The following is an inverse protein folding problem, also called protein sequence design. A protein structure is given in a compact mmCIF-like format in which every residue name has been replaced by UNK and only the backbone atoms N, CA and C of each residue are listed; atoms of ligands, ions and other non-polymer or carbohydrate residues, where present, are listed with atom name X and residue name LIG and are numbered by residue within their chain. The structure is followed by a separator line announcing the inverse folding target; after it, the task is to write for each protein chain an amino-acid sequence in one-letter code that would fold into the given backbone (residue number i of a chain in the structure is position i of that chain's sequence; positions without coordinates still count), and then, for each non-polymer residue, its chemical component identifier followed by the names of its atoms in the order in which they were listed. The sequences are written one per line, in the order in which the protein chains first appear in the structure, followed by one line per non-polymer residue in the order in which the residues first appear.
data_IF_346434476730
#
_entry.id   IF_346434476730
#
_cell.length_a   1.000
_cell.length_b   1.000
_cell.length_c   1.000
_cell.angle_alpha   90.00
_cell.angle_beta   90.00
_cell.angle_gamma   90.00
#
_symmetry.space_group_name_H-M   'P 1'
#
loop_
_entity.id
_entity.type
_entity.pdbx_description
1 polymer ?
#
# COMPACT_ATOMS: atom_id res chain seq x y z
N UNK A 1 7.31 1.48 -8.47
CA UNK A 1 6.97 0.27 -7.27
C UNK A 1 5.74 -0.18 -6.80
N UNK A 2 5.43 -1.58 -6.73
CA UNK A 2 4.07 -1.27 -6.17
C UNK A 2 4.31 -0.74 -4.86
N UNK A 3 3.27 -0.32 -4.07
CA UNK A 3 3.45 0.31 -2.84
C UNK A 3 3.38 -0.68 -1.52
N UNK A 4 2.95 -2.07 -1.94
CA UNK A 4 2.57 -3.07 -0.82
C UNK A 4 2.80 -4.58 -1.13
N UNK A 5 3.36 -5.30 -0.59
CA UNK A 5 3.05 -6.43 -0.61
C UNK A 5 2.04 -6.92 0.31
N UNK A 6 0.86 -7.12 -0.28
CA UNK A 6 -0.02 -7.57 0.29
C UNK A 6 0.05 -9.00 1.03
N UNK A 7 0.87 -10.23 0.69
CA UNK A 7 1.31 -11.32 1.34
C UNK A 7 1.48 -11.22 2.50
N UNK A 8 1.98 -9.89 3.02
CA UNK A 8 2.46 -9.87 4.15
C UNK A 8 1.81 -9.27 5.34
N UNK A 9 0.26 -9.18 4.87
CA UNK A 9 -0.56 -8.39 5.59
C UNK A 9 -1.56 -9.53 5.63
N UNK A 10 -1.62 -10.28 7.06
CA UNK A 10 -3.41 -11.12 7.53
C UNK A 10 -4.03 -10.46 7.37
N UNK A 11 -4.98 -9.99 6.22
CA UNK A 11 -6.02 -9.38 5.47
C UNK A 11 -6.92 -10.67 5.43
N UNK A 12 -8.37 -10.09 6.04
CA UNK A 12 -9.08 -10.87 5.27
C UNK A 12 -9.73 -10.55 3.81
N UNK A 13 -10.22 -11.63 3.13
CA UNK A 13 -10.58 -11.75 1.35
C UNK A 13 -11.25 -10.04 1.21
N UNK A 14 -11.75 -9.89 2.30
CA UNK A 14 -12.88 -8.43 1.60
C UNK A 14 -11.61 -7.24 1.69
N UNK A 15 -10.67 -7.29 2.70
CA UNK A 15 -10.00 -6.17 2.82
C UNK A 15 -8.76 -6.34 1.97
N UNK A 16 -8.62 -7.81 1.50
CA UNK A 16 -7.62 -8.02 0.56
C UNK A 16 -8.31 -7.17 -0.53
N UNK A 17 -9.33 -7.37 -1.09
CA UNK A 17 -9.88 -7.16 -2.69
C UNK A 17 -9.57 -5.58 -2.88
N UNK A 18 -10.57 -5.24 -1.35
CA UNK A 18 -10.53 -3.35 -1.58
C UNK A 18 -8.91 -2.53 -1.83
N UNK A 19 -8.29 -3.41 -0.95
CA UNK A 19 -6.92 -2.68 -0.71
C UNK A 19 -5.97 -3.10 -2.46
N UNK A 20 -6.45 -4.08 -3.24
CA UNK A 20 -5.72 -4.57 -4.54
C UNK A 20 -6.24 -3.25 -5.17
N UNK A 21 -7.74 -3.34 -5.41
CA UNK A 21 -8.33 -2.29 -6.02
C UNK A 21 -7.59 -1.16 -5.89
N UNK A 22 -7.83 -0.10 -4.61
CA UNK A 22 -7.03 0.97 -4.39
C UNK A 22 -5.66 0.99 -4.42
N UNK A 23 -5.04 -0.08 -4.55
CA UNK A 23 -3.81 -0.05 -4.91
C UNK A 23 -3.37 -0.05 -6.63
N UNK A 24 -4.32 -0.87 -7.25
CA UNK A 24 -4.19 -0.73 -8.44
C UNK A 24 -4.47 0.97 -9.20
N UNK A 25 -5.43 1.72 -8.79
CA UNK A 25 -5.60 3.27 -8.65
C UNK A 25 -4.48 3.67 -8.44
N UNK A 26 -3.91 3.51 -7.27
CA UNK A 26 -2.56 4.16 -7.10
C UNK A 26 -2.02 3.89 -8.11
N UNK A 27 -1.28 2.58 -8.31
CA UNK A 27 -0.39 2.30 -9.70
C UNK A 27 -0.89 3.40 -11.11
N UNK A 28 -2.31 3.24 -11.21
CA UNK A 28 -2.32 4.17 -12.36
C UNK A 28 -2.12 5.18 -12.38
N UNK A 29 -2.40 6.14 -11.37
CA UNK A 29 -1.94 7.04 -10.72
C UNK A 29 -0.70 7.60 -10.44
N UNK A 30 0.55 6.72 -10.82
CA UNK A 30 2.19 6.65 -10.77
C UNK A 30 2.21 6.47 -9.54
N UNK A 31 1.22 6.37 -8.40
CA UNK A 31 1.63 6.17 -6.95
C UNK A 31 2.12 7.75 -6.42
N UNK A 32 1.43 8.86 -6.59
CA UNK A 32 2.27 10.04 -6.16
C UNK A 32 1.64 10.38 -4.90
N UNK A 33 2.56 11.44 -4.30
CA UNK A 33 2.16 11.76 -2.90
C UNK A 33 0.83 11.86 -2.54
N UNK A 34 -0.08 12.57 -3.03
CA UNK A 34 -1.63 12.61 -2.98
C UNK A 34 -2.02 11.11 -3.37
N UNK A 35 -2.02 10.44 -4.69
CA UNK A 35 -2.74 9.31 -4.51
C UNK A 35 -2.46 7.87 -3.27
N UNK A 36 -1.29 8.07 -2.92
CA UNK A 36 -0.53 7.24 -1.45
C UNK A 36 -1.23 8.17 -0.78
N UNK A 37 -1.92 8.97 -0.13
CA UNK A 37 -2.50 9.58 0.91
C UNK A 37 -4.24 9.09 1.04
N UNK A 38 -4.66 9.10 -0.01
CA UNK A 38 -5.92 8.37 -0.85
C UNK A 38 -6.10 7.58 -0.49
N UNK A 39 -5.27 6.61 -0.82
CA UNK A 39 -5.07 4.95 -0.93
C UNK A 39 -5.21 4.90 0.55
N UNK A 40 -4.31 5.65 1.44
CA UNK A 40 -3.88 5.02 2.68
C UNK A 40 -5.27 5.61 3.60
N UNK A 41 -5.89 6.68 3.39
CA UNK A 41 -7.05 7.47 3.94
C UNK A 41 -8.33 5.53 3.62
N UNK A 42 -8.18 5.85 2.68
CA UNK A 42 -9.51 4.17 2.38
C UNK A 42 -8.84 3.22 3.20
N UNK A 43 -7.67 2.92 3.02
CA UNK A 43 -7.16 1.93 3.96
C UNK A 43 -7.48 1.32 5.43
N UNK A 44 -7.15 2.83 5.73
CA UNK A 44 -7.40 3.31 7.19
C UNK A 44 -9.21 2.95 7.84
N UNK A 45 -9.67 3.53 6.38
CA UNK A 45 -11.26 3.21 7.26
C UNK A 45 -12.13 1.53 7.08
N UNK A 46 -10.73 0.73 6.30
CA UNK A 46 -11.46 -0.95 6.61
C UNK A 46 -10.19 -1.66 7.07
N UNK A 47 -9.05 -1.18 7.58
CA UNK A 47 -8.01 -1.95 8.41
C UNK A 47 -7.84 -1.60 9.90
N UNK A 48 -7.60 -2.92 9.99
CA UNK A 48 -7.35 -2.52 11.82
C UNK A 48 -5.93 -1.79 11.87
N UNK A 49 -5.78 -0.91 12.99
CA UNK A 49 -4.70 -0.50 13.41
C UNK A 49 -3.37 -1.08 13.02
N UNK A 50 -3.24 -2.25 13.38
CA UNK A 50 -2.15 -3.21 13.07
C UNK A 50 -2.06 -3.33 11.64
N UNK A 51 -2.96 -3.66 11.31
CA UNK A 51 -3.07 -3.95 9.71
C UNK A 51 -2.89 -2.46 8.70
N UNK A 52 -3.41 -1.70 9.46
CA UNK A 52 -2.49 -0.10 8.62
C UNK A 52 -0.69 0.34 8.84
N UNK A 53 -1.00 0.05 10.26
CA UNK A 53 0.32 0.23 10.41
C UNK A 53 1.50 -0.17 9.50
N UNK A 54 1.15 -1.65 9.29
CA UNK A 54 2.44 -2.35 8.71
C UNK A 54 1.93 -2.01 7.00
N UNK A 55 0.79 -1.72 6.74
CA UNK A 55 0.49 -0.97 5.18
C UNK A 55 1.44 -0.27 5.21
N UNK A 56 1.15 1.19 6.04
CA UNK A 56 1.57 2.38 5.98
C UNK A 56 3.23 2.32 5.62
N UNK A 57 3.86 1.21 6.71
CA UNK A 57 5.35 0.79 6.60
C UNK A 57 5.52 0.12 5.45
N UNK A 58 5.26 -0.94 5.17
CA UNK A 58 5.20 -1.52 3.13
C UNK A 58 5.51 -0.34 2.06
N UNK A 59 5.15 0.52 2.27
CA UNK A 59 4.29 1.65 1.48
C UNK A 59 5.10 2.78 1.38
N UNK A 60 6.35 2.95 2.69
CA UNK A 60 7.28 3.40 2.96
C UNK A 60 8.60 3.40 2.52
N UNK A 61 8.54 1.91 2.76
CA UNK A 61 10.08 1.21 2.47
C UNK A 61 10.31 1.34 1.11
N UNK A 62 9.12 1.00 0.27
CA UNK A 62 9.20 0.55 -1.25
C UNK A 62 9.75 2.14 -1.88
N UNK A 63 9.65 3.29 -1.62
CA UNK A 63 10.19 4.49 -1.63
C UNK A 63 11.49 4.68 -1.26
N UNK A 64 12.15 3.74 -0.58
CA UNK A 64 13.77 3.79 -0.05
C UNK A 64 13.91 2.98 -1.01
N UNK A 65 13.45 1.42 -0.94
CA UNK A 65 14.31 0.50 -2.09
C UNK A 65 14.97 0.78 -3.63
N UNK A 66 13.99 1.87 -4.46
CA UNK A 66 14.62 2.40 -5.50
C UNK A 66 15.58 2.86 -5.22
N UNK A 67 16.14 3.03 -4.41
CA UNK A 67 18.01 3.49 -4.32
C UNK A 67 19.34 2.70 -4.34
N UNK A 68 18.68 1.43 -3.92
CA UNK A 68 19.79 0.42 -3.91
C UNK A 68 19.39 -1.48 -4.69
N UNK A 69 19.08 -1.14 -6.08
CA UNK A 69 19.34 -2.36 -6.50
C UNK A 69 19.27 -2.19 -8.19
N UNK A 70 21.04 -1.83 -8.35
CA UNK A 70 21.48 -1.82 -9.69
C UNK A 70 22.83 -2.55 -9.45
N UNK A 71 22.84 -3.43 -9.61
CA UNK A 71 24.42 -4.58 -9.87
C UNK A 71 24.15 -4.97 -10.70
#
# INVERSE_FOLDING_TARGET
MACVNLATLKLTSDQKTKIVAWQAECMKAGCTKESRQTFLKQAKGILSAQQFAQLKAQCQKSAKETKKTEA
#
